data_IF_480640155139
#
_entry.id   IF_480640155139
#
_cell.length_a   1.000
_cell.length_b   1.000
_cell.length_c   1.000
_cell.angle_alpha   90.00
_cell.angle_beta   90.00
_cell.angle_gamma   90.00
#
_symmetry.space_group_name_H-M   'P 1'
#
loop_
_entity.id
_entity.type
_entity.pdbx_description
1 polymer ?
#
# COMPACT_ATOMS: atom_id res chain seq x y z
N UNK A 1 12.97 -15.69 -3.98
CA UNK A 1 12.22 -14.52 -3.91
C UNK A 1 11.14 -15.37 -5.28
N UNK A 2 10.73 -15.67 -6.50
CA UNK A 2 10.21 -15.79 -7.69
C UNK A 2 9.34 -16.89 -7.05
N UNK A 3 9.93 -17.98 -6.61
CA UNK A 3 9.35 -19.01 -6.21
C UNK A 3 7.71 -18.51 -5.24
N UNK A 4 8.27 -18.20 -4.14
CA UNK A 4 7.44 -17.30 -3.34
C UNK A 4 5.89 -16.73 -4.12
N UNK A 5 6.53 -15.94 -5.18
CA UNK A 5 5.55 -15.31 -5.40
C UNK A 5 5.09 -16.11 -6.75
N UNK A 6 5.31 -17.12 -7.33
CA UNK A 6 4.60 -17.83 -8.22
C UNK A 6 3.56 -18.30 -7.45
N UNK A 7 3.88 -19.03 -6.24
CA UNK A 7 3.18 -19.77 -5.30
C UNK A 7 1.93 -19.03 -4.72
N UNK A 8 1.84 -17.75 -4.95
CA UNK A 8 0.70 -16.62 -4.06
C UNK A 8 0.98 -16.15 -3.16
N UNK A 9 2.25 -16.96 -2.27
CA UNK A 9 2.57 -16.75 -0.57
C UNK A 9 2.62 -15.12 -0.37
N UNK A 10 3.39 -14.60 -1.36
CA UNK A 10 3.92 -13.11 -1.00
C UNK A 10 3.48 -12.26 -2.61
N UNK A 11 3.29 -11.35 -2.75
CA UNK A 11 2.88 -9.81 -3.79
C UNK A 11 4.12 -9.12 -3.78
N UNK A 12 3.59 -8.53 -4.46
CA UNK A 12 4.88 -7.27 -5.22
C UNK A 12 4.76 -6.21 -5.25
N UNK A 13 4.89 -4.61 -4.94
CA UNK A 13 4.26 -3.63 -5.86
C UNK A 13 5.51 -2.84 -6.50
N UNK A 14 5.47 -2.45 -7.45
CA UNK A 14 5.99 -1.57 -7.85
C UNK A 14 5.96 0.13 -7.50
N UNK A 15 7.23 1.10 -7.47
CA UNK A 15 7.11 2.02 -8.04
C UNK A 15 6.23 2.62 -9.36
N UNK A 16 5.68 3.81 -8.68
CA UNK A 16 5.08 4.03 -10.20
C UNK A 16 6.02 5.09 -10.86
N UNK A 17 5.79 4.64 -12.27
CA UNK A 17 7.27 5.54 -12.85
C UNK A 17 7.15 4.52 -14.27
N UNK A 18 8.53 5.62 -15.50
CA UNK A 18 8.84 4.18 -16.27
C UNK A 18 9.24 3.56 -16.25
N UNK A 19 9.84 2.86 -17.39
CA UNK A 19 10.66 1.40 -16.91
C UNK A 19 11.82 1.22 -16.01
N UNK A 20 12.33 1.88 -16.10
CA UNK A 20 13.46 2.67 -15.83
C UNK A 20 13.40 2.69 -14.05
N UNK A 21 12.70 4.10 -13.80
CA UNK A 21 12.49 4.09 -12.56
C UNK A 21 11.89 3.00 -11.66
N UNK A 22 11.18 1.49 -12.80
CA UNK A 22 10.36 0.95 -12.09
C UNK A 22 11.66 -0.33 -11.50
N UNK A 23 12.47 -1.08 -12.24
CA UNK A 23 13.15 -1.84 -12.22
C UNK A 23 14.40 -1.27 -11.48
N UNK A 24 14.53 -0.18 -11.33
CA UNK A 24 15.71 0.61 -10.29
C UNK A 24 15.36 0.43 -9.23
N UNK A 25 13.90 0.56 -8.48
CA UNK A 25 13.26 1.05 -7.58
C UNK A 25 13.11 -0.11 -6.41
N UNK A 26 13.29 0.21 -5.27
CA UNK A 26 13.10 -1.03 -4.72
C UNK A 26 11.34 -1.49 -4.68
N UNK A 27 10.77 -2.67 -4.26
CA UNK A 27 9.29 -3.10 -4.52
C UNK A 27 9.26 -3.43 -3.23
N UNK A 28 7.40 -3.01 -2.90
CA UNK A 28 7.12 -3.40 -1.34
C UNK A 28 6.59 -4.75 -1.62
N UNK A 29 6.28 -5.38 -0.53
CA UNK A 29 6.72 -6.19 -0.02
C UNK A 29 5.20 -6.87 0.86
N UNK A 30 4.21 -7.76 0.31
CA UNK A 30 2.85 -8.04 1.01
C UNK A 30 2.87 -9.42 1.35
N UNK A 31 2.63 -10.39 2.04
CA UNK A 31 2.27 -11.52 2.63
C UNK A 31 0.29 -11.63 1.94
N UNK A 32 0.54 -12.87 1.25
CA UNK A 32 -1.22 -13.69 1.48
C UNK A 32 -1.44 -13.02 2.63
N UNK A 33 -1.24 -14.04 3.75
CA UNK A 33 -1.94 -14.53 4.51
C UNK A 33 -1.25 -13.54 6.07
N UNK A 34 -1.90 -12.65 6.47
CA UNK A 34 -1.46 -12.02 7.63
C UNK A 34 -1.41 -12.91 9.13
N UNK A 35 -2.33 -13.79 9.07
CA UNK A 35 -2.43 -14.95 10.15
C UNK A 35 -1.29 -15.65 10.37
N UNK A 36 -0.75 -16.34 9.02
CA UNK A 36 0.83 -16.61 9.17
C UNK A 36 1.84 -16.25 9.29
N UNK A 37 1.72 -14.86 8.74
CA UNK A 37 3.00 -13.82 9.29
C UNK A 37 2.83 -13.24 10.55
N UNK A 38 1.57 -13.17 11.01
CA UNK A 38 1.82 -12.72 12.32
C UNK A 38 2.40 -13.48 13.62
N UNK A 39 2.10 -14.96 13.17
CA UNK A 39 2.61 -16.44 13.58
C UNK A 39 4.15 -16.59 13.98
N UNK A 40 4.66 -16.17 12.52
CA UNK A 40 6.22 -15.92 12.65
C UNK A 40 6.92 -14.98 13.08
N UNK A 41 6.16 -13.53 12.95
CA UNK A 41 6.83 -12.32 13.21
C UNK A 41 6.61 -11.93 14.34
N UNK A 42 5.13 -12.45 15.09
CA UNK A 42 4.55 -11.80 16.41
C UNK A 42 3.88 -10.53 15.86
N UNK A 43 3.25 -10.07 16.56
CA UNK A 43 2.08 -8.61 16.61
C UNK A 43 3.08 -7.64 16.28
N UNK A 44 4.36 -7.36 15.75
CA UNK A 44 5.60 -6.81 16.31
C UNK A 44 5.36 -5.00 15.49
N UNK A 45 4.75 -5.26 14.14
CA UNK A 45 4.05 -4.03 13.52
C UNK A 45 2.26 -3.53 13.33
N UNK A 46 1.60 -3.44 13.89
CA UNK A 46 0.40 -3.20 13.56
C UNK A 46 0.20 -2.24 12.90
N UNK A 47 0.51 -0.95 12.06
CA UNK A 47 0.83 -0.51 10.83
C UNK A 47 1.13 -1.18 9.59
N UNK A 48 2.04 -1.98 9.54
CA UNK A 48 2.70 -3.01 8.72
C UNK A 48 1.98 -3.94 8.65
N UNK A 49 0.78 -4.35 9.50
CA UNK A 49 -0.06 -5.54 9.28
C UNK A 49 -1.17 -4.68 8.44
N UNK A 50 -2.02 -3.25 8.70
CA UNK A 50 -3.18 -2.69 8.89
C UNK A 50 -2.85 -2.00 6.94
N UNK A 51 -1.67 -2.08 6.77
CA UNK A 51 -1.12 -1.64 5.35
C UNK A 51 -1.28 -2.99 4.14
N UNK A 52 -0.46 -3.97 4.50
CA UNK A 52 -0.79 -5.48 4.41
C UNK A 52 -2.23 -5.55 3.75
N UNK A 53 -3.09 -5.53 4.90
CA UNK A 53 -4.60 -6.01 4.61
C UNK A 53 -5.48 -4.72 3.75
N UNK A 54 -5.34 -3.62 3.60
CA UNK A 54 -5.57 -2.83 2.82
C UNK A 54 -4.91 -3.40 1.36
N UNK A 55 -3.72 -2.97 1.11
CA UNK A 55 -3.11 -4.09 0.02
C UNK A 55 -4.18 -5.17 -0.62
N UNK A 56 -4.30 -6.16 0.14
CA UNK A 56 -5.23 -7.70 -0.51
C UNK A 56 -6.60 -6.96 -0.72
N UNK A 57 -6.92 -5.64 -0.39
CA UNK A 57 -8.38 -5.10 -0.45
C UNK A 57 -8.54 -4.76 -2.06
N UNK A 58 -7.11 -4.04 -2.50
CA UNK A 58 -7.28 -3.23 -3.99
C UNK A 58 -6.29 -3.83 -5.23
N UNK A 59 -5.55 -5.11 -4.63
CA UNK A 59 -4.95 -6.10 -5.50
C UNK A 59 -5.07 -6.03 -6.70
N UNK A 60 -5.81 -6.19 -6.67
CA UNK A 60 -7.00 -6.52 -8.32
C UNK A 60 -7.08 -5.16 -9.55
N UNK A 61 -7.03 -4.22 -8.39
CA UNK A 61 -6.79 -2.89 -9.22
C UNK A 61 -5.17 -2.16 -9.58
N UNK A 62 -4.16 -3.31 -9.08
CA UNK A 62 -2.78 -3.60 -9.70
C UNK A 62 -1.85 -2.24 -9.29
N UNK A 63 -2.11 -2.07 -7.85
CA UNK A 63 -1.71 -0.53 -7.37
C UNK A 63 -0.27 -0.41 -7.40
N UNK A 64 0.78 0.55 -7.49
CA UNK A 64 1.80 0.77 -7.13
C UNK A 64 2.29 2.29 -6.39
N UNK A 65 2.87 2.02 -5.39
CA UNK A 65 3.43 3.35 -4.90
C UNK A 65 4.05 4.87 -4.87
N UNK A 66 3.65 5.41 -4.71
CA UNK A 66 4.99 6.68 -5.12
C UNK A 66 5.92 7.42 -4.46
N UNK A 67 6.66 7.65 -5.06
CA UNK A 67 7.66 8.15 -4.31
C UNK A 67 8.56 9.01 -4.81
N UNK A 68 8.56 10.75 -4.06
CA UNK A 68 9.12 11.96 -4.50
C UNK A 68 10.02 12.45 -3.37
N UNK A 69 11.00 12.95 -3.75
CA UNK A 69 11.72 13.69 -2.83
C UNK A 69 11.83 13.26 -1.47
N UNK A 70 12.18 11.89 -1.18
CA UNK A 70 11.59 11.00 0.48
C UNK A 70 10.16 11.02 1.03
N UNK A 71 8.68 11.71 -0.07
CA UNK A 71 7.78 11.46 0.76
C UNK A 71 7.06 10.31 -0.67
N UNK A 72 6.67 9.54 0.58
CA UNK A 72 5.51 8.47 -0.30
C UNK A 72 4.51 8.53 -0.13
N UNK A 73 3.67 7.72 -1.05
CA UNK A 73 2.00 7.38 -0.93
C UNK A 73 2.07 5.75 -1.37
N UNK A 74 1.38 5.49 -0.01
CA UNK A 74 1.68 3.44 -0.50
C UNK A 74 0.97 3.35 -1.78
N UNK A 75 -0.40 3.83 -2.08
CA UNK A 75 -0.82 2.99 -3.08
C UNK A 75 -1.82 4.21 -3.96
N UNK A 76 -1.59 3.85 -5.23
CA UNK A 76 -2.12 4.69 -6.48
C UNK A 76 -2.44 3.41 -7.83
N UNK A 77 -3.58 3.79 -7.95
CA UNK A 77 -4.24 2.89 -8.97
C UNK A 77 -5.47 3.51 -9.64
N UNK A 78 -5.89 3.60 -10.82
CA UNK A 78 -7.36 4.61 -11.31
C UNK A 78 -7.20 5.73 -10.80
N UNK A 79 -6.33 6.62 -10.82
CA UNK A 79 -6.38 7.93 -10.83
C UNK A 79 -6.89 8.44 -8.96
N UNK A 80 -6.31 6.77 -8.65
CA UNK A 80 -6.92 7.36 -7.26
C UNK A 80 -5.61 7.37 -5.96
N UNK A 81 -5.26 7.76 -5.55
CA UNK A 81 -4.35 8.07 -4.57
C UNK A 81 -5.03 7.65 -2.94
N UNK A 82 -4.23 6.50 -2.20
CA UNK A 82 -4.48 5.93 -1.06
C UNK A 82 -3.40 5.86 -0.20
N UNK A 83 -3.52 5.93 1.27
CA UNK A 83 -2.46 6.27 1.98
C UNK A 83 -3.12 5.49 3.57
N UNK A 84 -2.43 4.43 4.27
CA UNK A 84 -3.07 3.33 4.77
C UNK A 84 -1.96 3.81 6.36
N UNK A 85 -2.93 4.39 7.35
CA UNK A 85 -1.99 5.09 8.68
C UNK A 85 -2.43 4.81 9.70
N UNK A 86 -2.86 3.49 10.08
CA UNK A 86 -3.35 3.16 11.65
C UNK A 86 -3.25 4.08 12.26
N UNK A 87 -4.49 4.47 13.01
CA UNK A 87 -4.68 5.48 14.62
C UNK A 87 -3.96 7.03 14.38
N UNK A 88 -3.23 7.38 13.01
CA UNK A 88 -2.51 8.35 13.07
C UNK A 88 -3.20 9.53 11.53
N UNK A 89 -2.64 10.77 12.02
CA UNK A 89 -3.11 11.62 10.54
C UNK A 89 -1.71 12.06 9.46
N UNK A 90 -1.72 12.24 8.12
CA UNK A 90 -1.27 12.52 7.75
C UNK A 90 -0.86 14.22 8.39
N UNK A 91 0.80 14.33 8.45
CA UNK A 91 1.01 15.74 8.82
C UNK A 91 2.42 16.05 7.95
N UNK A 92 2.67 17.56 8.36
CA UNK A 92 3.46 18.20 7.79
C UNK A 92 3.53 17.86 6.09
N UNK A 93 5.15 17.86 5.55
CA UNK A 93 5.34 17.94 4.63
C UNK A 93 4.75 16.83 3.30
N UNK A 94 4.65 15.78 4.27
CA UNK A 94 3.86 14.15 3.57
C UNK A 94 1.75 14.57 2.98
N UNK A 95 1.73 15.52 4.57
CA UNK A 95 0.35 15.99 4.12
C UNK A 95 0.10 16.47 2.92
N UNK A 96 0.84 17.64 2.85
CA UNK A 96 0.98 18.53 2.10
C UNK A 96 1.29 17.92 0.09
N UNK A 97 1.71 16.69 0.35
CA UNK A 97 2.09 16.40 -1.18
C UNK A 97 0.91 15.42 -0.97
N UNK A 98 0.30 14.59 0.02
CA UNK A 98 -0.92 13.97 -0.37
C UNK A 98 -1.59 14.91 -0.69
N UNK A 99 -2.10 16.16 -0.25
CA UNK A 99 -3.62 17.28 -0.77
C UNK A 99 -3.05 17.81 -1.97
N UNK A 100 -1.53 17.91 -2.72
CA UNK A 100 -1.13 18.58 -3.72
C UNK A 100 -0.82 17.26 -5.16
N UNK A 101 -0.89 15.97 -4.53
CA UNK A 101 -0.73 15.40 -5.47
C UNK A 101 -2.15 15.29 -6.78
N UNK A 102 -1.72 15.19 -8.06
CA UNK A 102 -3.00 15.17 -8.87
C UNK A 102 -3.68 13.74 -8.93
N UNK A 103 -4.88 13.62 -8.11
CA UNK A 103 -5.56 12.73 -8.28
C UNK A 103 -7.15 12.86 -8.40
N UNK A 104 -7.87 11.99 -9.15
CA UNK A 104 -9.38 12.28 -8.81
C UNK A 104 -9.96 11.60 -7.52
N UNK A 105 -9.46 10.69 -6.79
CA UNK A 105 -9.63 10.52 -6.07
C UNK A 105 -8.69 10.24 -4.36
N UNK A 106 -8.81 10.75 -3.21
CA UNK A 106 -8.06 10.55 -2.41
C UNK A 106 -8.39 9.85 -1.23
N UNK A 107 -7.79 8.93 -0.70
CA UNK A 107 -8.54 7.88 0.31
C UNK A 107 -7.61 8.14 2.01
N UNK A 108 -7.62 8.26 2.74
CA UNK A 108 -6.98 7.97 3.84
C UNK A 108 -7.90 6.81 4.69
N UNK A 109 -6.56 5.91 5.38
CA UNK A 109 -7.64 4.67 6.14
C UNK A 109 -6.93 4.50 7.60
N UNK A 110 -7.49 5.10 7.90
CA UNK A 110 -6.97 5.28 9.62
C UNK A 110 -7.27 4.09 9.82
N UNK A 111 -8.20 3.41 10.42
CA UNK A 111 -8.46 2.18 11.10
C UNK A 111 -9.94 1.31 10.29
N UNK A 112 -10.35 0.34 11.14
CA UNK A 112 -10.86 -0.50 10.63
C UNK A 112 -12.27 -0.35 10.05
N UNK A 113 -13.37 0.42 10.36
CA UNK A 113 -13.95 1.34 9.76
C UNK A 113 -13.91 1.65 8.03
N UNK A 114 -13.12 2.38 8.45
CA UNK A 114 -12.38 3.13 6.87
C UNK A 114 -12.44 1.57 5.76
N UNK A 115 -11.39 0.81 6.42
CA UNK A 115 -10.72 -0.71 6.12
C UNK A 115 -12.46 -1.17 5.38
N UNK A 116 -13.25 -1.36 5.97
CA UNK A 116 -14.92 -2.23 6.35
C UNK A 116 -15.35 -1.21 4.99
N UNK A 117 -15.05 -0.03 4.98
CA UNK A 117 -16.27 0.46 3.99
C UNK A 117 -15.76 0.70 2.61
N UNK A 118 -14.40 0.03 2.78
CA UNK A 118 -13.33 -0.05 1.46
C UNK A 118 -14.73 -1.40 0.57
N UNK A 119 -15.36 -0.09 -0.75
CA UNK A 119 -16.44 -1.29 -1.00
C UNK A 119 -15.44 -0.96 -2.99
N UNK A 120 -14.70 -2.16 -2.97
CA UNK A 120 -14.33 -2.49 -4.25
C UNK A 120 -14.89 -3.54 -4.84
N UNK A 121 -16.02 -4.16 -5.75
CA UNK A 121 -15.91 -4.96 -6.44
C UNK A 121 -15.00 -6.34 -6.60
N UNK A 122 -15.48 -7.11 -5.96
CA UNK A 122 -13.77 -8.21 -5.81
C UNK A 122 -14.69 -9.08 -6.82
#
# INVERSE_FOLDING_TARGET
MDYFRQTFLIYTIERCGNLNERLRAPKKLYSADVGIRNHLTGFCDKVAIFENLTYLKIKQNKPCYIYRGGLEIDFYFDETIMEAKLNKQLEGRQKTFFDNFKAKEKMILQGLNDYLNLSFCI
#
